data_IF_298874363166
#
_entry.id   IF_298874363166
#
_cell.length_a   1.000
_cell.length_b   1.000
_cell.length_c   1.000
_cell.angle_alpha   90.00
_cell.angle_beta   90.00
_cell.angle_gamma   90.00
#
_symmetry.space_group_name_H-M   'P 1'
#
loop_
_entity.id
_entity.type
_entity.pdbx_description
1 polymer ?
#
# COMPACT_ATOMS: atom_id res chain seq x y z
N UNK A 1 -26.77 55.04 30.83
CA UNK A 1 -26.20 54.21 30.06
C UNK A 1 -26.55 52.96 29.26
N UNK A 2 -27.23 53.94 27.55
CA UNK A 2 -27.12 53.19 26.71
C UNK A 2 -27.63 53.59 25.54
N UNK A 3 -26.75 54.76 25.11
CA UNK A 3 -26.39 55.54 23.97
C UNK A 3 -25.28 55.38 23.42
N UNK A 4 -23.72 54.92 23.94
CA UNK A 4 -22.68 54.69 23.49
C UNK A 4 -22.71 53.51 22.37
N UNK A 5 -23.31 52.37 22.71
CA UNK A 5 -23.41 50.58 22.02
C UNK A 5 -23.90 50.59 20.55
N UNK A 6 -24.38 51.86 20.09
CA UNK A 6 -25.17 51.70 18.64
C UNK A 6 -24.61 52.64 17.87
N UNK A 7 -23.68 53.51 17.91
CA UNK A 7 -23.25 54.05 17.14
C UNK A 7 -21.47 53.51 16.82
N UNK A 8 -21.40 52.50 16.98
CA UNK A 8 -19.89 51.51 16.60
C UNK A 8 -20.46 50.48 14.97
N UNK A 9 -21.54 49.82 15.06
CA UNK A 9 -22.13 49.40 13.72
C UNK A 9 -22.94 49.94 12.97
N UNK A 10 -23.27 50.82 13.09
CA UNK A 10 -23.33 51.82 11.36
C UNK A 10 -21.80 52.06 10.74
N UNK A 11 -20.71 52.49 11.16
CA UNK A 11 -19.45 52.87 10.44
C UNK A 11 -18.97 52.15 10.00
N UNK A 12 -18.58 50.55 10.31
CA UNK A 12 -18.47 49.69 9.60
C UNK A 12 -18.75 48.98 8.32
N UNK A 13 -20.04 49.78 7.80
CA UNK A 13 -20.44 49.23 6.50
C UNK A 13 -20.14 50.26 5.39
N UNK A 14 -19.61 51.27 5.64
CA UNK A 14 -19.60 52.16 4.00
C UNK A 14 -17.48 52.26 4.29
N UNK A 15 -16.80 51.45 3.69
CA UNK A 15 -15.44 51.03 3.21
C UNK A 15 -15.61 50.48 1.78
N UNK A 16 -15.45 50.85 0.64
CA UNK A 16 -14.96 50.10 -0.67
C UNK A 16 -13.76 50.61 -0.99
N UNK A 17 -12.80 49.64 -0.39
CA UNK A 17 -11.43 48.96 -0.66
C UNK A 17 -11.39 48.11 -1.36
N UNK A 18 -10.98 47.55 -2.13
CA UNK A 18 -9.81 46.79 -3.32
C UNK A 18 -8.94 45.56 -2.75
N UNK A 19 -9.69 44.71 -3.24
CA UNK A 19 -8.79 43.34 -3.57
C UNK A 19 -7.11 43.70 -4.04
N UNK A 20 -6.23 43.01 -2.97
CA UNK A 20 -5.35 42.53 -3.07
C UNK A 20 -4.89 41.42 -2.59
N UNK A 21 -4.35 40.18 -3.43
CA UNK A 21 -4.53 38.84 -3.78
C UNK A 21 -2.50 39.23 -3.32
N UNK A 22 -2.63 38.82 -1.86
CA UNK A 22 -1.33 38.19 -1.08
C UNK A 22 -1.53 36.75 -1.27
N UNK A 23 -0.87 36.40 -2.55
CA UNK A 23 0.04 35.29 -2.76
C UNK A 23 1.13 34.81 -1.39
N UNK A 24 0.51 34.10 -0.88
CA UNK A 24 1.26 33.57 0.09
C UNK A 24 2.27 32.18 -0.23
N UNK A 25 3.36 32.89 -0.34
CA UNK A 25 4.66 31.85 -1.35
C UNK A 25 4.29 30.74 -0.15
N UNK A 26 4.35 29.47 -0.88
CA UNK A 26 4.41 28.14 -0.27
C UNK A 26 6.17 27.83 -0.71
N UNK A 27 6.63 28.32 0.87
CA UNK A 27 7.82 27.76 0.23
C UNK A 27 7.78 26.39 0.76
N UNK A 28 9.30 25.67 -0.16
CA UNK A 28 9.20 24.43 -1.26
C UNK A 28 9.30 23.54 0.52
N UNK A 29 8.01 23.01 0.37
CA UNK A 29 7.98 21.80 0.86
C UNK A 29 9.51 20.86 0.33
N UNK A 30 9.80 20.27 1.78
CA UNK A 30 11.43 20.07 1.10
C UNK A 30 11.13 18.15 0.82
N UNK A 31 11.60 18.41 -0.51
CA UNK A 31 10.61 17.43 -1.04
C UNK A 31 11.91 16.13 -1.14
N UNK A 32 11.56 15.26 0.04
CA UNK A 32 12.80 14.31 0.13
C UNK A 32 12.40 13.49 -1.38
N UNK A 33 13.62 13.54 -2.21
CA UNK A 33 13.35 13.39 -3.39
C UNK A 33 12.58 11.41 -3.60
N UNK A 34 12.14 11.48 -4.51
CA UNK A 34 11.41 10.34 -4.74
C UNK A 34 12.73 9.49 -4.98
N UNK A 35 12.92 8.04 -4.34
CA UNK A 35 14.24 7.91 -4.28
C UNK A 35 14.84 7.26 -6.28
N UNK A 36 15.64 8.41 -6.22
CA UNK A 36 16.04 8.14 -7.59
C UNK A 36 16.23 6.73 -8.33
N UNK A 37 15.23 6.19 -9.19
CA UNK A 37 15.26 5.09 -9.45
C UNK A 37 16.44 5.05 -10.52
N UNK A 38 17.15 4.34 -9.47
CA UNK A 38 18.63 3.99 -9.79
C UNK A 38 18.42 2.97 -11.26
N UNK A 39 18.76 3.20 -12.65
CA UNK A 39 18.36 2.13 -13.62
C UNK A 39 19.33 0.82 -13.61
N UNK A 40 19.55 0.29 -12.44
CA UNK A 40 19.94 -0.64 -11.66
C UNK A 40 18.36 -1.98 -11.89
N UNK A 41 18.87 -3.11 -12.81
CA UNK A 41 17.52 -3.85 -12.57
C UNK A 41 17.82 -5.00 -11.09
N UNK A 42 16.56 -4.59 -10.56
CA UNK A 42 16.15 -5.47 -9.02
C UNK A 42 17.20 -6.81 -9.17
N UNK A 43 17.57 -6.89 -8.44
CA UNK A 43 18.25 -8.48 -7.56
C UNK A 43 17.58 -8.97 -6.96
N UNK A 44 17.42 -10.44 -7.34
CA UNK A 44 16.98 -10.93 -6.11
C UNK A 44 18.32 -11.30 -5.00
N UNK A 45 17.62 -11.21 -3.74
CA UNK A 45 18.47 -11.65 -2.35
C UNK A 45 18.61 -13.21 -1.91
N UNK A 46 19.58 -14.22 -2.94
CA UNK A 46 19.72 -15.24 -2.54
C UNK A 46 21.12 -15.57 -1.49
N UNK A 47 21.28 -14.45 -0.65
CA UNK A 47 22.30 -14.76 0.84
C UNK A 47 21.40 -16.25 1.42
N UNK A 48 20.23 -16.39 1.40
CA UNK A 48 19.59 -17.55 2.50
C UNK A 48 20.10 -18.65 1.81
N UNK A 49 20.44 -18.81 0.65
CA UNK A 49 20.44 -19.99 -0.28
C UNK A 49 21.87 -20.96 0.35
N UNK A 50 22.80 -19.94 1.19
CA UNK A 50 24.01 -20.55 1.95
C UNK A 50 23.28 -21.41 3.31
N UNK A 51 22.22 -21.08 3.99
CA UNK A 51 21.89 -22.01 4.52
C UNK A 51 20.54 -23.00 4.63
N UNK A 52 20.11 -23.17 3.65
CA UNK A 52 19.21 -24.48 3.32
C UNK A 52 19.79 -25.31 2.37
N UNK A 53 18.72 -26.14 2.09
CA UNK A 53 19.12 -27.53 0.81
C UNK A 53 18.43 -26.64 -0.14
N UNK A 54 19.60 -26.40 -0.94
CA UNK A 54 19.68 -25.51 -2.47
C UNK A 54 18.61 -26.47 -3.40
N UNK A 55 18.67 -27.73 -3.20
CA UNK A 55 18.06 -28.65 -4.10
C UNK A 55 16.37 -28.21 -4.10
N UNK A 56 15.88 -27.44 -3.35
CA UNK A 56 14.47 -27.51 -3.40
C UNK A 56 13.80 -26.42 -3.58
N UNK A 57 14.40 -24.80 -3.53
CA UNK A 57 14.13 -23.86 -3.79
C UNK A 57 14.69 -23.41 -5.39
N UNK A 58 13.99 -23.00 -6.27
CA UNK A 58 14.20 -22.83 -7.39
C UNK A 58 14.40 -21.37 -7.46
N UNK A 59 14.68 -20.61 -6.48
CA UNK A 59 15.62 -19.08 -6.59
C UNK A 59 16.85 -19.57 -6.49
N UNK A 60 17.86 -20.48 -5.60
CA UNK A 60 18.78 -20.90 -5.25
C UNK A 60 19.12 -21.89 -6.77
N UNK A 61 18.66 -21.82 -7.63
CA UNK A 61 18.93 -22.56 -9.14
C UNK A 61 19.15 -21.77 -9.83
N UNK A 62 19.92 -21.82 -11.14
CA UNK A 62 19.57 -21.73 -12.54
C UNK A 62 19.55 -22.78 -13.41
N UNK A 63 18.23 -22.66 -13.91
CA UNK A 63 17.53 -23.77 -14.59
C UNK A 63 17.83 -23.32 -16.61
N UNK A 64 18.19 -24.26 -17.19
CA UNK A 64 18.61 -24.19 -18.44
C UNK A 64 16.98 -24.47 -19.10
N UNK A 65 16.13 -23.86 -19.97
CA UNK A 65 15.11 -24.05 -20.73
C UNK A 65 15.23 -24.25 -21.97
N UNK A 66 14.47 -25.11 -22.38
CA UNK A 66 14.42 -25.03 -24.06
C UNK A 66 14.09 -23.42 -24.94
N UNK A 67 14.17 -23.51 -25.99
CA UNK A 67 14.57 -22.53 -26.10
C UNK A 67 13.49 -22.52 -27.50
N UNK A 68 12.77 -23.03 -28.03
CA UNK A 68 11.59 -23.40 -28.19
C UNK A 68 10.48 -24.30 -27.52
N UNK A 69 9.73 -24.01 -26.45
CA UNK A 69 9.01 -24.26 -26.21
C UNK A 69 7.56 -23.12 -26.03
N UNK A 70 6.16 -23.80 -25.97
CA UNK A 70 5.14 -23.22 -25.72
C UNK A 70 5.12 -22.33 -24.52
N UNK A 71 4.29 -21.60 -24.55
CA UNK A 71 4.05 -20.98 -23.44
C UNK A 71 2.95 -21.59 -22.42
N UNK A 72 2.91 -22.14 -21.36
CA UNK A 72 2.18 -22.82 -20.28
C UNK A 72 2.87 -24.33 -20.27
N UNK A 73 3.52 -24.72 -21.46
CA UNK A 73 3.95 -26.34 -21.77
C UNK A 73 4.57 -26.68 -20.66
N UNK A 74 4.50 -27.92 -20.28
CA UNK A 74 5.74 -28.71 -19.36
C UNK A 74 6.61 -29.21 -19.59
N UNK A 75 7.98 -29.29 -19.49
CA UNK A 75 9.30 -29.08 -20.11
C UNK A 75 10.18 -29.81 -18.95
N UNK A 76 11.02 -30.60 -18.95
CA UNK A 76 11.85 -31.09 -17.72
C UNK A 76 13.47 -30.24 -18.40
N UNK A 77 13.42 -29.52 -17.14
CA UNK A 77 14.97 -28.45 -17.30
C UNK A 77 15.87 -29.41 -16.16
N UNK A 78 17.00 -28.74 -16.85
CA UNK A 78 18.30 -29.02 -15.61
C UNK A 78 18.54 -27.85 -15.42
N UNK A 79 18.25 -27.78 -14.34
CA UNK A 79 18.65 -27.04 -12.95
C UNK A 79 20.27 -27.44 -12.10
N UNK A 80 20.77 -25.94 -12.36
CA UNK A 80 22.31 -26.38 -11.22
C UNK A 80 22.19 -25.03 -10.36
N UNK A 81 22.78 -25.30 -9.28
CA UNK A 81 23.02 -25.06 -8.18
C UNK A 81 23.30 -23.59 -7.81
N UNK A 82 22.96 -22.36 -7.52
CA UNK A 82 24.03 -20.98 -7.86
C UNK A 82 24.77 -20.80 -6.63
N UNK A 83 25.69 -20.11 -6.55
CA UNK A 83 26.56 -19.38 -5.09
C UNK A 83 25.30 -18.95 -4.68
N UNK A 84 25.54 -18.76 -3.37
CA UNK A 84 26.11 -19.14 -1.90
C UNK A 84 26.56 -20.82 -1.51
N UNK A 85 25.48 -21.90 -2.32
CA UNK A 85 25.43 -22.99 -2.31
C UNK A 85 26.89 -23.80 -1.95
N UNK A 86 27.06 -24.73 -0.77
CA UNK A 86 28.23 -25.54 -0.56
C UNK A 86 28.47 -26.14 -1.54
N UNK A 87 27.63 -26.63 -1.84
CA UNK A 87 27.86 -28.04 -2.70
C UNK A 87 27.27 -27.98 -4.37
N UNK A 88 27.61 -28.22 -5.16
CA UNK A 88 27.20 -27.83 -7.09
C UNK A 88 26.19 -29.00 -6.77
N UNK A 89 25.28 -29.25 -6.96
CA UNK A 89 24.52 -30.04 -7.93
C UNK A 89 23.46 -29.89 -9.41
N UNK A 90 23.21 -30.56 -9.89
CA UNK A 90 22.91 -30.67 -11.57
C UNK A 90 21.59 -31.69 -11.16
N UNK A 91 20.16 -30.73 -10.93
CA UNK A 91 19.03 -31.90 -10.97
C UNK A 91 17.94 -31.70 -12.00
N UNK A 92 17.25 -32.53 -12.56
CA UNK A 92 16.59 -32.41 -13.51
C UNK A 92 14.66 -32.32 -13.14
N UNK A 93 14.07 -31.11 -13.43
CA UNK A 93 12.83 -30.73 -12.02
C UNK A 93 11.58 -30.30 -13.95
N UNK A 94 10.69 -30.81 -13.77
CA UNK A 94 9.73 -30.37 -13.92
C UNK A 94 8.91 -28.92 -14.20
N UNK A 95 8.98 -28.17 -14.86
CA UNK A 95 8.40 -26.54 -14.88
C UNK A 95 7.89 -26.16 -16.26
N UNK A 96 6.96 -25.51 -16.23
CA UNK A 96 6.31 -24.66 -16.88
C UNK A 96 6.96 -23.62 -17.72
N UNK A 97 6.92 -23.65 -19.04
CA UNK A 97 7.40 -22.83 -19.80
C UNK A 97 7.06 -21.29 -20.09
N UNK A 98 7.58 -20.59 -19.03
CA UNK A 98 7.27 -19.16 -19.12
C UNK A 98 8.08 -18.39 -18.81
N UNK A 99 8.61 -17.01 -19.00
CA UNK A 99 9.07 -15.95 -18.15
C UNK A 99 8.70 -15.57 -17.10
N UNK A 100 9.45 -15.74 -15.90
CA UNK A 100 9.78 -14.64 -14.69
C UNK A 100 8.41 -14.05 -14.48
N UNK A 101 8.20 -12.97 -15.34
CA UNK A 101 7.21 -11.63 -15.25
C UNK A 101 5.95 -12.37 -16.13
N UNK A 102 5.96 -12.98 -16.02
CA UNK A 102 4.92 -13.80 -16.70
C UNK A 102 3.89 -14.79 -16.01
N UNK A 103 4.76 -14.87 -14.59
CA UNK A 103 3.75 -15.53 -13.18
C UNK A 103 2.64 -14.98 -13.02
N UNK A 104 1.65 -15.82 -12.84
CA UNK A 104 0.12 -15.42 -11.99
C UNK A 104 0.85 -14.56 -10.38
N UNK A 105 -0.38 -13.84 -10.24
CA UNK A 105 -0.37 -13.09 -8.90
C UNK A 105 -0.17 -13.85 -7.82
N UNK A 106 -0.42 -14.83 -7.87
CA UNK A 106 0.08 -15.80 -6.12
C UNK A 106 1.03 -16.26 -6.57
N UNK A 107 1.74 -16.57 -7.69
CA UNK A 107 3.75 -17.14 -7.93
C UNK A 107 4.92 -15.83 -7.67
N UNK A 108 4.39 -14.68 -7.53
CA UNK A 108 4.61 -13.38 -7.13
C UNK A 108 4.22 -12.34 -6.16
N UNK A 109 5.23 -11.89 -5.68
CA UNK A 109 4.80 -10.94 -4.50
C UNK A 109 5.57 -9.81 -5.02
N UNK A 110 4.69 -8.98 -5.27
CA UNK A 110 4.77 -7.12 -5.33
C UNK A 110 5.50 -6.16 -4.24
N UNK A 111 6.41 -5.41 -4.08
CA UNK A 111 6.26 -4.50 -3.13
C UNK A 111 5.49 -3.30 -3.31
N UNK A 112 4.30 -3.43 -1.80
CA UNK A 112 3.26 -2.45 -2.07
C UNK A 112 3.84 -0.97 -2.09
N UNK A 113 3.29 -0.06 -2.57
CA UNK A 113 3.88 1.60 -2.33
C UNK A 113 2.52 2.04 -1.43
N UNK A 114 2.59 2.80 -0.59
CA UNK A 114 1.99 3.57 -0.15
C UNK A 114 2.32 4.81 0.30
N UNK A 115 3.63 5.82 -0.04
CA UNK A 115 4.01 7.18 -0.65
C UNK A 115 3.25 7.74 -1.87
N UNK A 116 2.12 7.48 -2.08
CA UNK A 116 1.37 7.96 -3.67
C UNK A 116 0.83 9.15 -3.55
N UNK A 117 0.02 10.20 -4.14
CA UNK A 117 -1.18 10.81 -3.88
C UNK A 117 -2.10 10.08 -4.09
N UNK A 118 -3.43 10.63 -3.43
CA UNK A 118 -4.14 10.30 -3.42
C UNK A 118 -5.13 10.15 -4.72
N UNK A 119 -5.12 11.07 -5.29
CA UNK A 119 -5.51 11.37 -6.68
C UNK A 119 -5.37 10.55 -7.77
N UNK A 120 -4.02 10.47 -7.63
CA UNK A 120 -3.10 9.57 -8.86
C UNK A 120 -3.61 8.29 -9.08
N UNK A 121 -4.83 8.64 -10.60
CA UNK A 121 -4.76 7.54 -11.45
C UNK A 121 -3.83 6.30 -12.16
N UNK A 122 -2.40 6.94 -12.03
CA UNK A 122 -1.74 6.52 -12.62
C UNK A 122 -0.86 4.87 -12.09
N UNK A 123 -0.61 3.84 -12.53
CA UNK A 123 0.31 3.16 -12.51
C UNK A 123 1.53 3.35 -11.53
N UNK A 124 1.87 2.80 -10.67
CA UNK A 124 3.36 3.05 -10.01
C UNK A 124 4.22 1.70 -10.13
N UNK A 125 5.76 2.00 -10.58
CA UNK A 125 6.47 0.83 -10.95
C UNK A 125 6.82 0.16 -9.63
N UNK A 126 6.57 -1.27 -9.23
CA UNK A 126 7.33 -1.89 -8.30
C UNK A 126 8.11 -2.92 -8.77
N UNK A 127 8.89 -3.06 -7.85
CA UNK A 127 9.92 -4.39 -7.65
C UNK A 127 8.50 -5.55 -6.91
N UNK A 128 8.62 -6.79 -7.94
CA UNK A 128 8.02 -8.34 -8.31
C UNK A 128 9.18 -8.87 -8.23
N UNK A 129 8.71 -10.11 -7.22
CA UNK A 129 9.99 -11.21 -6.97
C UNK A 129 9.03 -12.42 -6.99
N UNK A 130 9.41 -13.42 -7.82
CA UNK A 130 8.99 -14.59 -8.03
C UNK A 130 9.02 -15.66 -6.37
N UNK A 131 8.11 -16.27 -6.07
CA UNK A 131 8.51 -17.07 -5.19
C UNK A 131 9.35 -18.60 -5.24
N UNK A 132 10.30 -18.48 -4.14
CA UNK A 132 10.92 -19.51 -4.24
C UNK A 132 11.13 -20.65 -4.85
N UNK A 133 10.05 -21.28 -4.60
CA UNK A 133 10.05 -22.77 -5.11
C UNK A 133 9.04 -22.60 -6.25
N UNK A 134 9.39 -21.51 -6.99
CA UNK A 134 8.70 -21.51 -9.11
C UNK A 134 9.80 -21.55 -9.71
N UNK A 135 9.65 -22.44 -10.45
CA UNK A 135 10.66 -22.41 -11.72
C UNK A 135 9.82 -21.56 -13.15
N UNK A 136 11.37 -20.66 -13.06
CA UNK A 136 10.64 -20.15 -14.55
C UNK A 136 11.97 -19.75 -15.53
N UNK A 137 12.14 -19.32 -16.27
CA UNK A 137 12.82 -18.55 -17.42
C UNK A 137 13.14 -16.99 -17.06
N UNK A 138 14.53 -16.53 -16.90
CA UNK A 138 15.06 -15.15 -16.69
C UNK A 138 14.97 -14.65 -15.58
N UNK A 139 15.10 -13.47 -14.82
CA UNK A 139 15.29 -13.05 -14.09
C UNK A 139 14.05 -12.60 -12.82
N UNK A 140 13.89 -13.45 -11.63
CA UNK A 140 13.11 -13.78 -10.95
C UNK A 140 12.73 -12.12 -10.13
N UNK A 141 13.39 -11.49 -10.19
CA UNK A 141 12.91 -10.06 -10.08
C UNK A 141 13.11 -9.36 -11.14
N UNK A 142 11.60 -8.51 -11.20
CA UNK A 142 11.36 -7.54 -12.39
C UNK A 142 10.48 -6.36 -11.90
N UNK A 143 10.33 -5.71 -12.92
CA UNK A 143 9.54 -4.73 -12.70
C UNK A 143 8.54 -4.50 -13.14
N UNK A 144 6.94 -4.68 -12.45
CA UNK A 144 5.68 -4.15 -12.64
C UNK A 144 4.91 -3.21 -12.17
N UNK A 145 3.94 -2.87 -13.21
CA UNK A 145 3.21 -1.12 -12.79
C UNK A 145 2.18 -2.16 -11.56
N UNK A 146 2.06 -1.46 -10.86
CA UNK A 146 0.50 -1.48 -10.06
C UNK A 146 -0.12 -0.66 -9.57
N UNK A 147 -1.59 -0.72 -8.66
CA UNK A 147 -2.41 0.37 -8.64
C UNK A 147 -1.23 0.21 -6.86
N UNK A 148 -0.72 2.03 -6.51
CA UNK A 148 -0.67 1.90 -5.15
C UNK A 148 -2.06 2.66 -4.41
N UNK A 149 -1.55 1.89 -3.09
CA UNK A 149 -2.54 2.06 -2.18
C UNK A 149 -2.26 3.55 -0.92
N UNK A 150 -2.47 4.75 -1.48
CA UNK A 150 -2.22 5.30 -0.63
C UNK A 150 -2.81 5.25 0.88
N UNK A 151 -2.18 6.18 1.61
CA UNK A 151 -2.19 6.02 2.99
C UNK A 151 -2.34 7.81 3.61
N UNK A 152 -3.83 8.10 4.12
CA UNK A 152 -3.65 9.11 4.88
C UNK A 152 -3.20 9.61 6.57
N UNK A 153 -2.83 8.77 7.05
CA UNK A 153 -2.12 9.04 8.76
C UNK A 153 -3.27 8.35 9.49
N UNK A 154 -4.41 7.56 8.81
CA UNK A 154 -5.37 7.01 9.62
C UNK A 154 -4.68 5.42 10.52
N UNK A 155 -4.43 5.71 11.32
CA UNK A 155 -4.27 4.97 12.59
C UNK A 155 -5.38 3.33 12.58
N UNK A 156 -5.42 2.33 12.42
CA UNK A 156 -6.02 0.65 12.50
C UNK A 156 -6.14 0.98 14.30
N UNK A 157 -4.66 1.16 15.25
CA UNK A 157 -5.04 0.80 16.53
C UNK A 157 -5.59 2.14 17.32
N UNK A 158 -5.37 3.07 16.33
CA UNK A 158 -6.06 4.51 17.44
C UNK A 158 -7.40 4.45 16.97
N UNK A 159 -8.06 3.85 15.77
CA UNK A 159 -9.49 3.58 15.25
C UNK A 159 -9.99 2.54 16.24
N UNK A 160 -9.15 1.68 16.62
CA UNK A 160 -10.10 0.67 17.41
C UNK A 160 -10.01 1.32 18.53
N UNK A 161 -9.12 1.57 19.34
CA UNK A 161 -8.84 2.23 20.59
C UNK A 161 -10.17 2.91 20.90
N UNK A 162 -10.35 4.11 20.16
CA UNK A 162 -11.56 5.17 20.15
C UNK A 162 -12.65 4.41 19.71
N UNK A 163 -13.31 3.32 18.78
CA UNK A 163 -14.41 2.26 18.87
C UNK A 163 -14.57 1.48 20.64
N UNK A 164 -13.53 1.11 21.15
CA UNK A 164 -13.96 0.74 22.20
C UNK A 164 -14.20 1.63 23.60
N UNK A 165 -13.24 2.84 23.67
CA UNK A 165 -13.56 3.67 24.70
C UNK A 165 -14.61 4.87 24.44
N UNK A 166 -14.71 5.26 22.89
CA UNK A 166 -15.96 6.30 22.02
C UNK A 166 -16.43 5.83 21.36
N UNK A 167 -16.57 4.69 21.16
CA UNK A 167 -17.09 4.37 20.13
C UNK A 167 -19.08 4.84 19.86
N UNK A 168 -19.45 5.16 21.19
CA UNK A 168 -20.80 5.13 21.49
C UNK A 168 -21.48 6.44 21.10
N UNK A 169 -20.46 8.00 21.33
CA UNK A 169 -20.32 8.64 20.59
C UNK A 169 -19.80 8.75 19.22
N UNK A 170 -19.45 7.98 18.64
CA UNK A 170 -19.50 7.82 17.25
C UNK A 170 -17.75 8.70 17.37
N UNK A 171 -17.03 8.82 17.83
CA UNK A 171 -15.72 9.42 17.68
C UNK A 171 -14.48 8.18 16.65
N UNK A 172 -14.62 7.44 17.08
CA UNK A 172 -14.16 6.17 15.73
C UNK A 172 -14.89 6.29 14.19
N UNK A 173 -15.81 7.09 14.22
CA UNK A 173 -16.35 7.41 12.50
C UNK A 173 -16.01 8.43 12.22
N UNK A 174 -15.54 9.84 13.53
CA UNK A 174 -15.16 11.27 13.07
C UNK A 174 -13.56 10.97 12.62
N UNK A 175 -13.01 10.17 13.84
CA UNK A 175 -11.61 9.84 12.94
C UNK A 175 -11.38 9.70 11.50
N UNK A 176 -12.31 8.35 11.09
CA UNK A 176 -12.25 7.92 9.62
C UNK A 176 -12.67 8.95 8.74
N UNK A 177 -13.60 10.21 8.93
CA UNK A 177 -14.31 11.52 8.02
C UNK A 177 -15.34 11.07 8.07
N UNK A 178 -15.91 9.77 8.44
CA UNK A 178 -17.38 9.35 8.17
C UNK A 178 -18.70 10.25 8.87
N UNK A 179 -18.18 11.49 8.70
CA UNK A 179 -19.42 12.57 9.37
C UNK A 179 -20.66 11.77 9.75
N UNK A 180 -21.42 11.70 8.07
CA UNK A 180 -22.99 11.60 8.46
C UNK A 180 -23.02 10.29 9.22
N UNK A 181 -22.71 9.31 9.05
CA UNK A 181 -22.60 8.32 9.91
C UNK A 181 -22.31 8.16 11.30
N UNK A 182 -21.36 9.22 11.84
CA UNK A 182 -21.24 9.48 13.52
C UNK A 182 -22.09 10.55 13.84
N UNK A 183 -22.65 11.23 13.13
CA UNK A 183 -24.00 11.97 13.35
C UNK A 183 -25.20 11.33 13.46
N UNK A 184 -25.64 10.30 12.89
CA UNK A 184 -26.67 9.25 13.48
C UNK A 184 -26.33 8.20 14.33
N UNK A 185 -24.92 8.03 14.95
CA UNK A 185 -24.83 7.22 16.23
C UNK A 185 -25.27 8.45 17.17
N UNK A 186 -24.95 9.73 17.18
CA UNK A 186 -24.67 10.60 18.16
C UNK A 186 -26.54 10.83 18.38
N UNK A 187 -27.23 11.04 17.58
CA UNK A 187 -28.42 11.08 17.24
C UNK A 187 -29.38 9.80 18.54
N UNK A 188 -29.09 8.81 17.85
CA UNK A 188 -29.28 7.51 18.66
C UNK A 188 -28.92 6.99 19.81
N UNK A 189 -28.23 8.48 20.76
CA UNK A 189 -27.88 8.12 22.21
C UNK A 189 -26.51 6.70 21.45
N UNK A 190 -26.13 6.64 20.98
CA UNK A 190 -24.85 5.40 20.83
C UNK A 190 -25.68 4.14 20.85
N UNK A 191 -26.67 4.11 20.71
CA UNK A 191 -27.69 3.26 20.82
C UNK A 191 -27.15 1.73 22.18
N UNK A 192 -27.01 2.75 23.21
CA UNK A 192 -27.06 1.84 24.33
C UNK A 192 -25.88 0.62 24.34
N UNK A 193 -24.77 0.80 23.58
CA UNK A 193 -23.62 -0.16 23.11
C UNK A 193 -24.02 -1.36 22.03
N UNK A 194 -25.12 -1.11 21.56
CA UNK A 194 -25.07 -2.24 20.66
C UNK A 194 -24.35 -1.46 19.40
N UNK A 195 -24.50 -0.14 19.11
CA UNK A 195 -23.34 0.07 18.07
C UNK A 195 -22.13 0.11 18.45
N UNK A 196 -21.36 0.35 19.55
CA UNK A 196 -20.17 0.07 20.00
C UNK A 196 -19.80 -1.16 19.58
N UNK A 197 -20.45 -2.37 19.90
CA UNK A 197 -19.97 -3.69 19.13
C UNK A 197 -19.89 -4.32 17.94
N UNK A 198 -20.84 -3.43 17.13
CA UNK A 198 -20.78 -3.32 15.44
C UNK A 198 -19.43 -3.17 15.28
N UNK A 199 -19.44 -1.51 15.54
CA UNK A 199 -17.92 -0.76 14.78
C UNK A 199 -17.04 -1.55 15.71
N UNK A 200 -16.98 -2.30 16.73
CA UNK A 200 -15.47 -2.90 17.11
C UNK A 200 -15.51 -4.15 16.01
N UNK A 201 -16.39 -5.05 15.56
CA UNK A 201 -16.68 -5.86 14.85
C UNK A 201 -16.07 -5.72 12.93
N UNK A 202 -16.88 -4.39 13.07
CA UNK A 202 -16.35 -3.93 11.22
C UNK A 202 -14.94 -2.85 11.76
N UNK A 203 -14.56 -2.20 12.43
CA UNK A 203 -13.04 -2.10 12.00
C UNK A 203 -12.23 -3.43 12.29
N UNK A 204 -12.53 -4.33 13.24
CA UNK A 204 -11.90 -5.31 13.32
C UNK A 204 -11.43 -6.37 12.29
N UNK A 205 -12.66 -6.39 11.32
CA UNK A 205 -12.72 -6.81 9.79
C UNK A 205 -12.04 -6.32 9.21
N UNK A 206 -11.77 -4.73 9.23
CA UNK A 206 -11.55 -4.23 8.15
C UNK A 206 -12.90 -4.07 7.03
N UNK A 207 -14.20 -3.87 7.59
CA UNK A 207 -14.82 -3.55 6.29
C UNK A 207 -15.38 -2.14 6.51
N UNK A 208 -15.03 -1.58 7.83
CA UNK A 208 -15.36 -0.07 7.82
C UNK A 208 -13.70 0.60 7.44
N UNK A 209 -12.94 1.33 6.31
CA UNK A 209 -12.27 2.45 6.02
C UNK A 209 -11.81 3.51 6.51
N UNK A 210 -11.10 4.29 6.35
CA UNK A 210 -11.32 5.74 5.91
C UNK A 210 -11.84 6.27 4.71
N UNK A 211 -12.72 7.65 4.90
CA UNK A 211 -13.75 7.86 4.05
C UNK A 211 -13.07 8.72 2.93
N UNK A 212 -11.78 8.29 2.66
CA UNK A 212 -11.07 8.70 1.53
C UNK A 212 -10.32 7.11 0.36
N UNK A 213 -10.91 6.01 1.04
CA UNK A 213 -10.75 4.89 0.69
C UNK A 213 -8.73 4.93 0.73
N UNK A 214 -8.65 5.65 1.80
CA UNK A 214 -6.85 5.40 1.85
C UNK A 214 -6.73 3.89 3.02
N UNK A 215 -5.89 3.34 2.76
CA UNK A 215 -5.63 2.18 3.50
C UNK A 215 -5.30 2.56 5.36
N UNK A 216 -5.26 2.45 6.17
CA UNK A 216 -4.88 2.27 7.56
C UNK A 216 -2.77 1.84 7.59
N UNK A 217 -2.54 2.40 8.53
CA UNK A 217 -1.07 2.67 8.89
C UNK A 217 -0.97 1.24 9.78
#
# INVERSE_FOLDING_TARGET
>A
MCTTALLVVSVLLLAPHTLLLEVEELSPLTTTPAPQLQNKYPHENISFCASVDCTKYASCMQCDFPDRCRYGEKVEVTCATLRPCQNQHSIVREASCRFCWQTNDIEHTCESIRNCSSSSTKLERTVCRVDQDVFCKGRRAFFKRIRCNHTNGYSWTTTMLLSVTLGGFGIDRFYLGLWKSAIGKLFSFGGVGIWTIIDIILIATGYVGPADGSLYI
#
